data_IF_720145375704
#
_entry.id   IF_720145375704
#
_cell.length_a   1.000
_cell.length_b   1.000
_cell.length_c   1.000
_cell.angle_alpha   90.00
_cell.angle_beta   90.00
_cell.angle_gamma   90.00
#
_symmetry.space_group_name_H-M   'P 1'
#
loop_
_entity.id
_entity.type
_entity.pdbx_description
1 polymer ?
#
# COMPACT_ATOMS: atom_id res chain seq x y z
N UNK A 1 -2.75 1.67 2.88
CA UNK A 1 -2.18 1.17 2.14
C UNK A 1 -1.83 1.44 0.40
N UNK A 2 -0.34 1.66 -0.06
CA UNK A 2 -0.30 2.33 -1.51
C UNK A 2 0.57 0.94 -2.08
N UNK A 3 0.31 0.17 -2.78
CA UNK A 3 0.69 -0.58 -3.81
C UNK A 3 1.67 0.43 -4.88
N UNK A 4 2.92 -0.36 -4.74
CA UNK A 4 3.95 0.49 -5.62
C UNK A 4 4.55 1.90 -5.68
N UNK A 5 4.26 2.12 -4.23
CA UNK A 5 4.33 2.98 -4.11
C UNK A 5 5.41 4.57 -4.43
N UNK A 6 6.58 3.43 -5.16
CA UNK A 6 7.74 4.27 -6.14
C UNK A 6 7.23 4.35 -7.63
N UNK A 7 6.64 4.03 -7.87
CA UNK A 7 5.74 4.24 -9.45
C UNK A 7 5.64 5.44 -9.41
N UNK A 8 5.08 5.88 -10.61
CA UNK A 8 4.53 6.71 -11.09
C UNK A 8 3.32 6.98 -10.50
N UNK A 9 1.83 6.46 -10.49
CA UNK A 9 1.13 6.85 -9.86
C UNK A 9 1.45 6.46 -8.61
N UNK A 10 1.90 5.38 -7.50
CA UNK A 10 2.18 5.38 -6.23
C UNK A 10 2.74 6.37 -5.65
N UNK A 11 3.86 7.06 -6.09
CA UNK A 11 4.27 8.36 -5.46
C UNK A 11 3.52 9.25 -5.57
N UNK A 12 2.51 9.56 -6.24
CA UNK A 12 1.60 10.90 -6.68
C UNK A 12 1.05 10.33 -5.13
N UNK A 13 -0.04 9.11 -5.22
CA UNK A 13 -0.81 8.69 -4.00
C UNK A 13 -0.75 8.71 -2.85
N UNK A 14 0.81 8.24 -2.41
CA UNK A 14 1.37 8.82 -1.20
C UNK A 14 1.20 9.74 -0.71
N UNK A 15 1.88 10.98 -1.65
CA UNK A 15 2.31 12.45 -1.04
C UNK A 15 0.87 13.06 -0.98
N UNK A 16 -0.59 12.45 -1.93
CA UNK A 16 -1.83 12.94 -1.86
C UNK A 16 -2.53 12.47 -0.31
N UNK A 17 -2.24 11.11 -0.04
CA UNK A 17 -2.32 10.61 1.20
C UNK A 17 -1.76 10.90 2.40
N UNK A 18 -0.64 11.07 2.25
CA UNK A 18 -0.40 12.37 3.34
C UNK A 18 -0.33 13.72 3.39
N UNK A 19 -0.61 14.62 2.55
CA UNK A 19 -1.27 15.81 2.60
C UNK A 19 -2.85 15.98 3.03
N UNK A 20 -3.29 14.79 3.04
CA UNK A 20 -4.58 14.82 3.61
C UNK A 20 -4.89 13.91 4.95
N UNK A 21 -2.97 14.18 5.77
CA UNK A 21 -3.03 13.78 6.85
C UNK A 21 -3.34 12.08 7.10
N UNK A 22 -3.38 11.31 6.37
CA UNK A 22 -2.99 10.10 6.61
C UNK A 22 -1.71 9.22 7.06
N UNK A 23 -1.63 8.45 7.83
CA UNK A 23 -0.22 7.39 7.49
C UNK A 23 -0.27 6.62 6.46
N UNK A 24 0.98 6.53 6.02
CA UNK A 24 0.59 5.75 4.56
C UNK A 24 1.83 4.26 4.83
N UNK A 25 1.35 3.67 4.77
CA UNK A 25 2.51 2.58 4.16
C UNK A 25 2.39 2.36 2.57
N UNK A 26 3.47 1.65 2.03
CA UNK A 26 3.85 2.06 0.70
C UNK A 26 4.49 0.87 0.33
N UNK A 27 4.35 -0.13 -0.48
CA UNK A 27 4.71 -1.07 -0.61
C UNK A 27 6.13 -1.00 -1.72
N UNK A 28 7.61 -1.43 -1.69
CA UNK A 28 8.32 -1.24 -2.81
C UNK A 28 8.96 -2.02 -2.99
N UNK A 29 10.42 -2.65 -3.61
CA UNK A 29 11.36 -2.79 -3.39
C UNK A 29 12.46 -2.25 -2.66
N UNK A 30 13.17 -3.08 -1.93
CA UNK A 30 14.38 -2.48 -0.84
C UNK A 30 15.34 -1.43 -1.40
N UNK A 31 15.54 -1.05 -2.80
CA UNK A 31 16.43 -0.30 -3.63
C UNK A 31 15.32 1.17 -3.24
N UNK A 32 14.28 0.85 -3.04
CA UNK A 32 13.71 1.98 -3.43
C UNK A 32 12.59 2.63 -1.67
N UNK A 33 13.10 2.20 -0.94
CA UNK A 33 12.31 2.47 0.18
C UNK A 33 13.00 3.79 0.53
N UNK A 34 14.20 4.45 0.70
CA UNK A 34 14.83 5.64 0.80
C UNK A 34 13.65 6.83 -0.07
N UNK A 35 13.76 6.28 -1.18
CA UNK A 35 12.26 7.41 -2.09
C UNK A 35 11.00 7.29 -1.54
N UNK A 36 11.03 6.20 -0.95
CA UNK A 36 8.90 6.12 -0.79
C UNK A 36 9.40 6.98 1.02
N UNK A 37 10.24 6.91 1.35
CA UNK A 37 10.73 7.43 3.03
C UNK A 37 10.30 9.06 2.18
N UNK A 38 11.01 9.46 1.48
CA UNK A 38 11.09 11.07 0.78
C UNK A 38 9.79 11.32 0.56
N UNK A 39 8.76 10.60 0.38
CA UNK A 39 7.73 11.01 -0.22
C UNK A 39 6.95 11.13 1.00
N UNK A 40 7.30 10.37 2.29
CA UNK A 40 6.48 10.55 3.66
C UNK A 40 5.57 8.81 4.03
N UNK A 41 5.87 8.18 2.95
CA UNK A 41 5.63 6.81 3.55
C UNK A 41 6.11 5.93 4.67
N UNK A 42 6.02 5.12 4.90
CA UNK A 42 6.46 3.76 5.86
C UNK A 42 7.08 2.60 4.50
N UNK A 43 8.16 2.55 4.03
CA UNK A 43 8.24 1.57 3.08
C UNK A 43 7.87 0.14 3.54
N UNK A 44 7.39 -0.69 2.64
CA UNK A 44 7.64 -2.42 3.19
C UNK A 44 8.29 -3.04 1.65
N UNK A 45 8.62 -4.22 1.73
CA UNK A 45 9.45 -4.83 0.69
C UNK A 45 7.99 -6.07 0.16
N UNK A 46 7.63 -5.80 -0.54
CA UNK A 46 6.77 -6.41 -1.80
C UNK A 46 7.19 -7.95 -1.98
N UNK A 47 6.74 -8.81 -1.79
CA UNK A 47 7.37 -10.51 -2.29
C UNK A 47 6.09 -11.46 -0.50
N UNK A 48 6.78 -12.39 -1.13
CA UNK A 48 6.27 -13.42 -0.28
C UNK A 48 6.30 -12.79 1.44
N UNK A 49 5.09 -13.33 2.11
CA UNK A 49 5.21 -12.87 3.29
C UNK A 49 4.49 -11.32 3.51
N UNK A 50 4.24 -10.80 2.37
CA UNK A 50 3.57 -9.41 2.20
C UNK A 50 2.26 -9.56 3.19
N UNK A 51 1.65 -10.15 3.48
CA UNK A 51 0.62 -10.46 4.45
C UNK A 51 0.71 -9.69 5.91
N UNK A 52 1.72 -10.90 6.33
CA UNK A 52 2.37 -10.72 7.83
C UNK A 52 2.86 -9.50 8.08
N UNK A 53 3.90 -9.31 7.21
CA UNK A 53 4.35 -7.87 7.24
C UNK A 53 3.60 -6.51 7.38
N UNK A 54 2.20 -6.75 6.85
CA UNK A 54 1.27 -5.50 6.62
C UNK A 54 0.35 -5.73 8.13
N UNK A 55 -0.04 -7.07 8.50
CA UNK A 55 -0.36 -7.17 9.74
C UNK A 55 0.23 -6.63 11.00
N UNK A 56 1.47 -6.87 11.35
CA UNK A 56 2.07 -6.35 11.98
C UNK A 56 2.25 -4.80 12.11
N UNK A 57 2.74 -4.13 10.86
CA UNK A 57 1.93 -2.92 10.87
C UNK A 57 1.25 -2.19 11.06
N UNK A 58 -0.31 -3.02 11.36
CA UNK A 58 -1.58 -2.82 11.30
C UNK A 58 -2.78 -3.74 11.39
N UNK A 59 -2.42 -4.08 12.75
CA UNK A 59 -3.30 -5.46 13.32
C UNK A 59 -4.26 -5.49 13.65
N UNK A 60 -4.98 -3.75 13.32
CA UNK A 60 -6.41 -3.81 13.32
C UNK A 60 -6.92 -3.89 11.94
N UNK A 61 -6.02 -3.69 10.84
CA UNK A 61 -6.12 -3.68 9.07
C UNK A 61 -5.91 -2.37 8.79
N UNK A 62 -5.92 -2.46 7.47
CA UNK A 62 -6.05 -0.76 7.05
C UNK A 62 -7.29 -0.10 6.77
N UNK A 63 -7.73 1.29 6.61
CA UNK A 63 -8.93 2.01 6.58
C UNK A 63 -8.44 1.86 5.00
N UNK A 64 -8.03 2.41 4.34
CA UNK A 64 -7.95 1.77 2.99
C UNK A 64 -7.28 1.38 2.16
N UNK A 65 -7.20 0.44 1.08
CA UNK A 65 -5.80 0.29 0.15
C UNK A 65 -5.70 0.54 -1.34
N UNK A 66 -4.83 1.44 -1.51
CA UNK A 66 -5.03 2.16 -3.20
C UNK A 66 -3.87 0.84 -4.36
N UNK A 67 -4.30 -0.10 -4.95
CA UNK A 67 -3.87 -0.92 -5.90
C UNK A 67 -2.90 -0.37 -6.99
N UNK A 68 -2.18 -0.69 -7.38
CA UNK A 68 -1.52 -0.19 -8.84
C UNK A 68 -0.77 -1.39 -9.64
N UNK A 69 -0.79 -2.48 -8.99
CA UNK A 69 0.09 -3.57 -9.70
C UNK A 69 -1.23 -4.94 -9.63
N UNK A 70 -2.06 -5.10 -8.89
CA UNK A 70 -3.24 -6.34 -9.48
C UNK A 70 -2.50 -7.55 -8.83
N UNK A 71 -3.63 -8.73 -9.11
CA UNK A 71 -3.03 -10.07 -9.04
C UNK A 71 -2.55 -10.31 -7.50
N UNK A 72 -1.91 -10.52 -6.71
CA UNK A 72 -1.32 -11.21 -5.64
C UNK A 72 -1.45 -9.91 -4.55
N UNK A 73 -1.07 -8.64 -4.66
CA UNK A 73 -0.94 -7.43 -4.19
C UNK A 73 -2.70 -6.93 -4.02
N UNK A 74 -3.05 -7.05 -4.93
CA UNK A 74 -4.91 -6.47 -4.87
C UNK A 74 -5.25 -7.70 -3.78
N UNK A 75 -5.40 -8.95 -3.81
CA UNK A 75 -5.93 -10.20 -3.00
C UNK A 75 -5.42 -9.93 -1.69
N UNK A 76 -3.67 -9.45 -1.68
CA UNK A 76 -3.02 -8.87 -0.25
C UNK A 76 -3.70 -7.83 0.35
N UNK A 77 -4.27 -6.86 -0.22
CA UNK A 77 -4.91 -5.45 0.06
C UNK A 77 -6.31 -5.94 0.81
N UNK A 78 -7.20 -6.64 0.36
CA UNK A 78 -8.41 -7.32 0.59
C UNK A 78 -8.18 -7.78 1.98
N UNK A 79 -7.08 -8.73 2.16
CA UNK A 79 -6.73 -9.48 3.28
C UNK A 79 -6.77 -8.78 4.58
N UNK A 80 -5.97 -7.66 3.77
CA UNK A 80 -5.21 -6.93 5.07
C UNK A 80 -6.35 -5.16 5.27
N UNK A 81 -7.43 -5.03 5.27
CA UNK A 81 -8.52 -4.22 5.28
C UNK A 81 -8.82 -4.54 6.93
N UNK A 82 -9.09 -3.03 7.26
CA UNK A 82 -10.15 -3.38 8.28
C UNK A 82 -11.72 -3.48 7.72
N UNK A 83 -12.21 -4.04 9.12
CA UNK A 83 -13.67 -3.74 8.93
C UNK A 83 -14.56 -2.40 8.98
N UNK A 84 -15.10 -2.19 7.65
CA UNK A 84 -15.80 -1.23 6.15
C UNK A 84 -14.78 -0.26 5.55
N UNK A 85 -13.33 -0.79 5.36
CA UNK A 85 -12.14 -1.01 4.79
C UNK A 85 -12.31 -0.73 3.40
N UNK A 86 -12.00 0.11 2.39
CA UNK A 86 -11.91 0.27 1.40
C UNK A 86 -10.88 -0.29 0.09
N UNK A 87 -10.98 -0.76 -0.63
CA UNK A 87 -9.92 -1.13 -1.78
C UNK A 87 -10.46 -0.40 -2.75
N UNK A 88 -9.20 0.49 -3.58
CA UNK A 88 -9.68 1.22 -4.75
C UNK A 88 -7.91 0.11 -5.61
N UNK A 89 -8.55 0.06 -6.90
CA UNK A 89 -7.43 -0.67 -7.85
C UNK A 89 -8.00 -0.21 -9.14
N UNK A 90 -7.03 0.56 -9.69
CA UNK A 90 -7.15 0.52 -11.50
C UNK A 90 -6.07 0.25 -12.44
N UNK A 91 -5.26 -1.26 -11.67
CA UNK A 91 -4.78 -2.70 -12.44
C UNK A 91 -5.65 -3.47 -12.55
N UNK A 92 -6.66 -3.69 -12.41
CA UNK A 92 -7.38 -5.19 -12.41
C UNK A 92 -9.23 -4.50 -11.59
N UNK A 93 -10.47 -4.85 -12.47
CA UNK A 93 -11.43 -4.76 -11.98
C UNK A 93 -11.58 -5.83 -10.79
N UNK A 94 -11.00 -7.10 -10.99
CA UNK A 94 -11.73 -8.25 -10.02
C UNK A 94 -10.99 -8.39 -8.82
N UNK A 95 -11.70 -7.96 -7.92
CA UNK A 95 -11.34 -8.07 -6.16
C UNK A 95 -12.46 -9.28 -5.62
#
# INVERSE_FOLDING_TARGET
>A
LVHAAAGGVGSLAVQIARHSGCRVVGTASARNHEHVRSLGAEPVEYGDGLADRLRELAPEGFDAAFDTVGGEALRVSAETLAEGGRLASIADSEV
#
